data_IF_635163740514
#
_entry.id   IF_635163740514
#
_cell.length_a   1.000
_cell.length_b   1.000
_cell.length_c   1.000
_cell.angle_alpha   90.00
_cell.angle_beta   90.00
_cell.angle_gamma   90.00
#
_symmetry.space_group_name_H-M   'P 1'
#
loop_
_entity.id
_entity.type
_entity.pdbx_description
1 polymer ?
#
# COMPACT_ATOMS: atom_id res chain seq x y z
N UNK A 1 -6.05 -4.83 2.57
CA UNK A 1 -6.00 -5.19 0.80
C UNK A 1 -5.24 -3.66 0.91
N UNK A 2 -4.39 -3.47 -0.80
CA UNK A 2 -3.62 -2.37 -1.80
C UNK A 2 -5.35 -1.34 -1.67
N UNK A 3 -4.78 0.29 -1.43
CA UNK A 3 -5.21 1.38 -2.01
C UNK A 3 -4.80 1.62 -3.16
N UNK A 4 -5.92 1.85 -4.28
CA UNK A 4 -5.58 2.12 -5.83
C UNK A 4 -5.33 3.89 -5.81
N UNK A 5 -6.74 4.16 -4.55
CA UNK A 5 -6.39 5.75 -4.51
C UNK A 5 -5.24 6.38 -3.84
N UNK A 6 -4.06 5.81 -3.41
CA UNK A 6 -3.25 6.20 -2.34
C UNK A 6 -2.26 7.20 -3.25
N UNK A 7 -1.46 7.55 -2.05
CA UNK A 7 -0.47 9.04 -2.78
C UNK A 7 0.37 7.80 -3.73
N UNK A 8 0.70 6.49 -3.05
CA UNK A 8 1.88 5.86 -3.21
C UNK A 8 1.68 5.39 -4.65
N UNK A 9 0.34 4.78 -5.15
CA UNK A 9 0.03 4.11 -5.86
C UNK A 9 0.27 5.47 -7.51
N UNK A 10 -0.17 6.85 -7.14
CA UNK A 10 -0.07 8.05 -8.02
C UNK A 10 1.43 8.02 -8.11
N UNK A 11 2.55 7.67 -7.65
CA UNK A 11 3.64 8.44 -7.59
C UNK A 11 4.52 7.37 -8.10
N UNK A 12 4.11 5.86 -7.75
CA UNK A 12 4.97 5.12 -8.16
C UNK A 12 4.48 4.43 -9.68
N UNK A 13 2.89 4.45 -10.20
CA UNK A 13 2.30 3.75 -10.66
C UNK A 13 2.88 2.05 -11.36
N UNK A 14 3.24 2.18 -12.32
CA UNK A 14 3.67 0.52 -12.06
C UNK A 14 4.32 -0.01 -12.09
N UNK A 15 5.57 1.01 -10.82
CA UNK A 15 6.33 0.44 -9.70
C UNK A 15 5.86 0.39 -8.79
N UNK A 16 4.69 0.80 -8.00
CA UNK A 16 4.12 0.59 -7.05
C UNK A 16 4.26 -1.07 -6.68
N UNK A 17 4.71 -0.71 -5.82
CA UNK A 17 5.02 -2.37 -4.96
C UNK A 17 3.47 -3.53 -5.05
N UNK A 18 2.57 -2.50 -4.14
CA UNK A 18 1.29 -3.20 -3.69
C UNK A 18 0.40 -3.61 -4.65
N UNK A 19 1.00 -3.41 -6.28
CA UNK A 19 0.35 -3.72 -7.31
C UNK A 19 0.60 -5.07 -7.34
N UNK A 20 1.90 -5.51 -7.37
CA UNK A 20 2.09 -6.96 -7.10
C UNK A 20 1.26 -8.15 -7.71
N UNK A 21 1.76 -8.13 -9.39
CA UNK A 21 1.04 -8.96 -10.57
C UNK A 21 1.63 -10.32 -10.19
N UNK A 22 0.79 -11.22 -10.31
CA UNK A 22 -0.30 -11.82 -10.66
C UNK A 22 -1.07 -11.80 -9.25
N UNK A 23 -0.66 -11.82 -7.98
CA UNK A 23 -0.98 -11.79 -6.73
C UNK A 23 -2.54 -10.96 -6.49
N UNK A 24 -2.39 -10.14 -7.27
CA UNK A 24 -3.51 -9.09 -7.01
C UNK A 24 -4.21 -9.07 -8.26
N UNK A 25 -5.22 -9.40 -8.32
CA UNK A 25 -5.98 -9.65 -9.91
C UNK A 25 -7.01 -8.59 -10.12
N UNK A 26 -7.20 -7.59 -8.90
CA UNK A 26 -7.77 -6.47 -9.04
C UNK A 26 -7.76 -5.66 -7.50
N UNK A 27 -7.53 -4.01 -7.60
CA UNK A 27 -7.31 -3.11 -6.48
C UNK A 27 -8.25 -2.66 -6.40
N UNK A 28 -8.39 -2.27 -5.16
CA UNK A 28 -10.09 -1.47 -5.11
C UNK A 28 -9.06 0.05 -4.54
N UNK A 29 -10.34 0.91 -4.10
CA UNK A 29 -10.54 2.28 -3.62
C UNK A 29 -11.31 1.87 -2.20
N UNK A 30 -11.34 2.70 -1.46
CA UNK A 30 -12.44 3.00 -0.68
C UNK A 30 -14.04 3.23 -0.89
N UNK A 31 -13.52 3.82 -2.17
CA UNK A 31 -15.46 4.38 -2.34
C UNK A 31 -15.39 2.86 -3.10
N UNK A 32 -15.16 2.38 -4.42
CA UNK A 32 -15.13 0.99 -4.90
C UNK A 32 -15.62 -0.28 -4.05
N UNK A 33 -15.00 -0.20 -2.45
CA UNK A 33 -14.92 -0.88 -1.60
C UNK A 33 -16.20 -0.80 -1.23
N UNK A 34 -16.93 0.11 -0.78
CA UNK A 34 -18.25 0.42 -0.29
C UNK A 34 -19.18 0.31 -1.28
N UNK A 35 -19.08 0.82 -2.41
CA UNK A 35 -20.47 -0.18 -3.46
C UNK A 35 -20.06 -1.43 -3.43
N UNK A 36 -19.20 -1.99 -3.57
CA UNK A 36 -19.04 -3.70 -3.36
C UNK A 36 -19.71 -4.48 -2.53
N UNK A 37 -19.56 -3.65 -1.13
CA UNK A 37 -19.87 -4.45 0.33
C UNK A 37 -21.35 -3.66 0.22
N UNK A 38 -21.63 -2.49 -0.36
CA UNK A 38 -23.25 -2.23 -0.43
C UNK A 38 -23.91 -3.62 -1.67
N UNK A 39 -23.50 -3.81 -2.21
CA UNK A 39 -23.97 -4.82 -3.26
C UNK A 39 -23.96 -6.30 -3.00
N UNK A 40 -23.10 -6.86 -2.31
CA UNK A 40 -23.00 -7.86 -0.68
C UNK A 40 -23.88 -7.83 0.04
N UNK A 41 -24.32 -6.77 0.55
CA UNK A 41 -25.18 -6.39 1.87
C UNK A 41 -24.35 -6.38 3.17
N UNK A 42 -23.05 -6.11 2.91
CA UNK A 42 -22.46 -5.27 4.02
C UNK A 42 -22.56 -3.98 3.92
N UNK A 43 -21.77 -3.43 5.05
CA UNK A 43 -21.58 -1.81 5.02
C UNK A 43 -20.29 -1.57 5.35
N UNK A 44 -19.47 -0.80 5.11
CA UNK A 44 -18.41 -0.34 6.02
C UNK A 44 -18.42 0.60 6.95
N UNK A 45 -17.91 0.01 7.53
CA UNK A 45 -17.91 0.78 9.12
C UNK A 45 -16.69 1.65 9.18
N UNK A 46 -15.65 1.35 9.05
CA UNK A 46 -14.44 1.87 9.39
C UNK A 46 -13.32 1.71 8.49
N UNK A 47 -13.08 2.48 7.77
CA UNK A 47 -11.24 2.44 7.37
C UNK A 47 -10.15 2.74 7.91
N UNK A 48 -9.45 2.15 7.68
CA UNK A 48 -8.28 2.83 8.38
C UNK A 48 -6.88 2.10 7.51
N UNK A 49 -5.90 2.97 8.02
CA UNK A 49 -4.07 2.99 7.10
C UNK A 49 -3.20 2.43 8.12
N UNK A 50 -2.51 1.46 7.39
CA UNK A 50 -1.68 0.91 8.02
C UNK A 50 -0.52 0.44 7.20
N UNK A 51 -0.55 1.11 6.15
CA UNK A 51 1.10 0.92 5.34
C UNK A 51 2.49 0.86 6.68
N UNK A 52 3.21 -0.26 5.96
CA UNK A 52 4.27 -0.18 6.11
C UNK A 52 5.90 0.61 5.54
N UNK A 53 6.59 1.03 6.03
CA UNK A 53 7.57 1.80 5.01
C UNK A 53 8.06 0.93 3.82
N UNK A 54 7.91 -0.40 4.29
CA UNK A 54 8.33 -1.44 2.81
C UNK A 54 7.73 -1.20 1.54
N UNK A 55 6.45 -0.68 2.00
CA UNK A 55 5.80 -0.36 0.65
C UNK A 55 6.66 0.33 -0.21
N UNK A 56 6.90 1.76 0.84
CA UNK A 56 7.65 2.76 -0.13
C UNK A 56 9.09 2.40 -0.59
N UNK A 57 9.41 2.09 0.16
CA UNK A 57 11.16 1.35 0.32
C UNK A 57 11.09 0.45 -1.23
N UNK A 58 10.21 -0.48 -1.52
CA UNK A 58 10.19 -1.43 -2.25
C UNK A 58 9.82 -0.80 -3.72
N UNK A 59 8.46 0.20 -3.84
CA UNK A 59 8.60 0.77 -4.76
C UNK A 59 9.36 1.86 -5.32
N UNK A 60 10.28 1.88 -4.31
CA UNK A 60 11.46 2.96 -4.81
C UNK A 60 12.47 2.12 -5.56
N UNK A 61 12.73 1.02 -4.87
CA UNK A 61 13.22 0.06 -5.30
C UNK A 61 13.17 -0.33 -7.00
N UNK A 62 12.02 -0.84 -6.89
CA UNK A 62 11.98 -1.25 -8.55
C UNK A 62 12.03 0.53 -9.57
N UNK A 63 11.82 1.58 -8.50
CA UNK A 63 12.02 2.80 -9.82
C UNK A 63 13.27 2.30 -10.21
N UNK A 64 14.16 2.11 -9.22
CA UNK A 64 15.40 2.29 -9.52
C UNK A 64 16.51 0.48 -10.57
N UNK A 65 14.90 -0.06 -11.07
CA UNK A 65 15.01 -1.22 -11.64
C UNK A 65 15.83 -2.28 -10.42
N UNK A 66 15.57 -2.43 -9.45
CA UNK A 66 16.06 -3.10 -8.44
C UNK A 66 15.35 -4.73 -8.24
N UNK A 67 15.12 -5.51 -8.91
CA UNK A 67 14.29 -6.27 -8.76
C UNK A 67 14.60 -6.83 -6.54
N UNK A 68 13.03 -7.51 -6.81
CA UNK A 68 12.46 -7.75 -4.33
C UNK A 68 14.00 -8.70 -4.73
N UNK A 69 14.25 -9.76 -5.29
CA UNK A 69 15.10 -10.71 -5.18
C UNK A 69 16.89 -10.82 -5.76
N UNK A 70 16.56 -9.37 -5.83
CA UNK A 70 18.02 -9.25 -6.36
C UNK A 70 19.15 -9.06 -5.17
N UNK A 71 20.32 -9.57 -5.09
CA UNK A 71 21.63 -9.43 -3.93
C UNK A 71 21.58 -8.13 -3.37
N UNK A 72 21.23 -6.93 -4.15
CA UNK A 72 21.69 -5.57 -3.45
C UNK A 72 19.95 -4.93 -2.82
N UNK A 73 18.85 -5.83 -2.64
CA UNK A 73 17.81 -5.80 -2.60
C UNK A 73 17.77 -5.52 -1.09
N UNK A 74 17.06 -4.10 -0.46
CA UNK A 74 16.67 -3.93 0.90
C UNK A 74 16.45 -5.58 1.12
N UNK A 75 15.63 -6.32 0.91
CA UNK A 75 14.82 -7.39 1.59
C UNK A 75 16.34 -8.55 1.91
N UNK A 76 17.48 -8.14 1.45
CA UNK A 76 18.41 -8.84 1.87
C UNK A 76 19.74 -8.30 2.37
N UNK A 77 19.74 -6.67 2.50
CA UNK A 77 20.41 -6.22 2.87
C UNK A 77 19.96 -5.48 3.95
N UNK A 78 19.01 -4.65 3.77
CA UNK A 78 18.37 -3.99 4.83
C UNK A 78 18.78 -2.45 4.77
N UNK A 79 19.23 -2.01 5.88
CA UNK A 79 20.23 -0.63 6.25
C UNK A 79 21.52 -0.71 5.14
N UNK A 80 22.20 -1.50 5.16
CA UNK A 80 23.29 -2.07 4.44
C UNK A 80 23.04 -1.81 3.23
N UNK A 81 21.70 -1.82 2.33
CA UNK A 81 21.82 -2.19 1.22
C UNK A 81 21.50 -0.88 0.11
N UNK A 82 20.68 -0.53 -0.93
CA UNK A 82 20.70 0.64 -2.04
C UNK A 82 20.05 1.69 -1.66
N UNK A 83 19.99 2.29 0.08
CA UNK A 83 19.17 3.55 0.25
C UNK A 83 19.98 4.04 1.44
N UNK A 84 20.36 5.22 1.98
CA UNK A 84 21.11 5.67 2.62
C UNK A 84 20.11 5.55 4.04
N UNK A 85 21.00 5.83 5.05
CA UNK A 85 20.29 5.90 6.21
C UNK A 85 18.96 7.02 6.56
N UNK A 86 19.20 7.98 6.16
CA UNK A 86 18.23 9.42 6.08
C UNK A 86 16.92 9.20 4.85
N UNK A 87 17.27 8.56 3.80
CA UNK A 87 16.16 8.10 2.65
C UNK A 87 15.55 7.48 3.63
N UNK A 88 16.00 6.05 4.04
CA UNK A 88 15.00 4.91 5.47
C UNK A 88 13.98 5.79 6.03
N UNK A 89 14.93 6.70 6.95
CA UNK A 89 13.97 7.67 7.89
C UNK A 89 12.92 8.52 6.98
N UNK A 90 13.26 9.20 5.98
CA UNK A 90 12.43 9.66 5.21
C UNK A 90 11.24 8.93 4.58
N UNK A 91 11.11 7.25 4.17
CA UNK A 91 10.21 6.88 3.53
C UNK A 91 9.52 5.98 5.58
N UNK A 92 9.87 6.87 6.31
CA UNK A 92 9.59 5.89 7.63
C UNK A 92 8.83 6.95 7.54
N UNK A 93 8.93 8.56 7.83
CA UNK A 93 8.34 9.69 8.08
C UNK A 93 7.25 9.62 7.00
N UNK A 94 7.43 9.54 6.11
CA UNK A 94 6.07 9.85 4.64
C UNK A 94 4.73 8.90 5.32
N UNK A 95 5.30 6.92 5.33
CA UNK A 95 4.48 6.12 5.97
C UNK A 95 3.45 6.92 7.01
N UNK A 96 4.24 7.01 7.97
CA UNK A 96 3.19 7.64 8.91
C UNK A 96 2.55 9.01 9.03
N UNK A 97 2.85 9.36 7.99
CA UNK A 97 1.90 10.85 7.40
C UNK A 97 1.25 10.24 6.38
N UNK A 98 1.43 9.38 5.58
CA UNK A 98 0.31 9.35 5.11
C UNK A 98 -0.84 8.09 5.27
N UNK A 99 -0.51 7.24 6.61
CA UNK A 99 -1.31 6.86 7.16
C UNK A 99 -2.73 7.38 7.88
N UNK A 100 -1.77 8.82 8.90
CA UNK A 100 -2.79 9.46 9.58
C UNK A 100 -3.63 10.66 8.46
N UNK A 101 -2.75 10.57 7.21
CA UNK A 101 -3.87 11.52 6.46
C UNK A 101 -4.79 10.72 5.15
N UNK A 102 -4.78 9.11 5.83
CA UNK A 102 -6.14 8.80 5.08
C UNK A 102 -5.39 8.64 3.19
N UNK A 103 -4.26 8.23 3.61
CA UNK A 103 -3.74 8.34 2.19
C UNK A 103 -2.49 7.58 1.68
N UNK A 104 -2.61 6.58 2.85
CA UNK A 104 -1.44 5.35 2.34
C UNK A 104 -2.02 4.20 1.32
N UNK A 105 -1.14 3.10 0.77
CA UNK A 105 -1.08 2.36 -0.21
C UNK A 105 -1.72 0.92 0.76
N UNK A 106 -2.07 0.84 1.79
CA UNK A 106 -2.70 0.04 2.23
C UNK A 106 -3.99 0.31 3.11
N UNK A 107 -4.86 -0.37 3.31
CA UNK A 107 -6.00 0.02 4.20
C UNK A 107 -6.47 -1.22 4.61
N UNK A 108 -7.47 -1.38 5.36
CA UNK A 108 -7.93 -2.28 6.44
C UNK A 108 -9.53 -1.64 6.28
N UNK A 109 -10.51 -2.42 6.44
CA UNK A 109 -12.13 -2.03 5.74
C UNK A 109 -12.62 -2.90 7.00
N UNK A 110 -13.20 -2.65 8.05
CA UNK A 110 -14.44 -2.92 8.92
C UNK A 110 -15.78 -3.08 8.55
N UNK A 111 -15.91 -4.65 8.05
CA UNK A 111 -17.72 -4.76 7.13
C UNK A 111 -18.26 -5.04 8.41
N UNK A 112 -19.54 -4.42 8.45
CA UNK A 112 -21.12 -4.65 9.21
C UNK A 112 -21.92 -5.37 7.91
N UNK A 113 -22.54 -6.94 8.36
CA UNK A 113 -23.07 -7.24 7.86
C UNK A 113 -24.36 -6.45 7.71
N UNK A 114 -25.11 -5.88 6.55
CA UNK A 114 -26.37 -5.13 6.65
C UNK A 114 -27.57 -5.68 6.93
N UNK A 115 -28.49 -4.71 7.30
CA UNK A 115 -29.95 -5.33 8.19
C UNK A 115 -30.34 -6.13 7.07
N UNK A 116 -30.39 -7.55 6.76
CA UNK A 116 -31.16 -9.10 6.13
C UNK A 116 -32.30 -8.33 6.26
N UNK A 117 -32.89 -7.48 5.80
CA UNK A 117 -34.06 -7.54 5.48
C UNK A 117 -34.74 -8.34 4.35
#
# INVERSE_FOLDING_TARGET
TPNAASWTAREYGAHWFALDPPRHLVVYTPESMRILADEHGFRVEEVTFDSQPEEIIFSEQYRRDIPYNAPNSYANTGENGPFAVEELREFNRKTRELNAAGNAGNMCLVLRRGHGD
#
